data_IF_051450832855
#
_entry.id   IF_051450832855
#
_cell.length_a   1.000
_cell.length_b   1.000
_cell.length_c   1.000
_cell.angle_alpha   90.00
_cell.angle_beta   90.00
_cell.angle_gamma   90.00
#
_symmetry.space_group_name_H-M   'P 1'
#
loop_
_entity.id
_entity.type
_entity.pdbx_description
1 polymer ?
#
# COMPACT_ATOMS: atom_id res chain seq x y z
N UNK A 1 -22.26 -14.04 10.68
CA UNK A 1 -23.58 -14.10 9.38
C UNK A 1 -22.55 -14.49 8.39
N UNK A 2 -21.01 -13.99 8.27
CA UNK A 2 -20.25 -14.50 6.57
C UNK A 2 -19.38 -15.22 7.08
N UNK A 3 -19.29 -16.10 8.21
CA UNK A 3 -18.94 -17.95 8.60
C UNK A 3 -20.30 -18.47 8.15
N UNK A 4 -21.47 -18.12 8.61
CA UNK A 4 -22.52 -19.10 8.28
C UNK A 4 -22.78 -18.95 6.75
N UNK A 5 -22.17 -18.06 6.13
CA UNK A 5 -22.29 -17.85 4.39
C UNK A 5 -20.82 -18.49 3.81
N UNK A 6 -20.35 -19.16 4.36
CA UNK A 6 -19.33 -19.84 3.84
C UNK A 6 -18.11 -18.94 3.38
N UNK A 7 -18.19 -17.58 3.86
CA UNK A 7 -17.08 -16.55 3.74
C UNK A 7 -15.99 -17.11 4.70
N UNK A 8 -14.38 -17.18 4.61
CA UNK A 8 -13.15 -16.71 5.44
C UNK A 8 -13.49 -16.15 6.25
N UNK A 9 -13.49 -16.06 7.75
CA UNK A 9 -12.97 -14.40 8.18
C UNK A 9 -12.05 -14.94 8.93
N UNK A 10 -10.76 -13.54 8.92
CA UNK A 10 -10.33 -13.41 10.07
C UNK A 10 -10.44 -12.23 10.88
N UNK A 11 -10.79 -12.96 11.95
CA UNK A 11 -11.13 -11.88 13.61
C UNK A 11 -9.65 -11.55 13.96
N UNK A 12 -8.72 -9.79 13.35
CA UNK A 12 -7.52 -9.97 14.09
C UNK A 12 -7.38 -9.63 15.34
N UNK A 13 -6.82 -9.92 16.20
CA UNK A 13 -6.94 -9.50 17.98
C UNK A 13 -6.68 -7.87 17.87
N UNK A 14 -6.23 -7.01 16.74
CA UNK A 14 -5.95 -5.71 16.56
C UNK A 14 -6.50 -5.31 15.42
N UNK A 15 -7.53 -4.68 14.66
CA UNK A 15 -8.17 -3.80 13.68
C UNK A 15 -7.27 -2.85 13.28
N UNK A 16 -6.96 -1.66 14.39
CA UNK A 16 -6.00 -0.49 13.24
C UNK A 16 -4.70 -1.14 13.08
N UNK A 17 -4.00 -1.85 13.54
CA UNK A 17 -2.65 -2.56 13.55
C UNK A 17 -2.83 -2.83 11.77
N UNK A 18 -3.79 -4.19 11.67
CA UNK A 18 -4.28 -4.59 10.44
C UNK A 18 -4.47 -3.66 9.47
N UNK A 19 -5.33 -2.64 9.68
CA UNK A 19 -5.66 -1.52 8.89
C UNK A 19 -4.25 -0.50 8.01
N UNK A 20 -3.56 -0.03 8.88
CA UNK A 20 -2.54 0.36 8.69
C UNK A 20 -1.56 -0.35 8.31
N UNK A 21 -1.28 -1.99 8.40
CA UNK A 21 -0.50 -2.62 7.60
C UNK A 21 -1.14 -2.44 6.26
N UNK A 22 -1.98 -3.16 6.07
CA UNK A 22 -2.82 -2.71 4.76
C UNK A 22 -2.73 -1.24 3.41
N UNK A 23 -2.79 0.09 5.04
CA UNK A 23 -2.58 0.95 4.53
C UNK A 23 -0.93 1.32 4.14
N UNK A 24 -0.40 0.88 4.52
CA UNK A 24 1.49 1.07 4.03
C UNK A 24 1.61 0.56 2.66
N UNK A 25 0.78 -0.50 2.45
CA UNK A 25 0.93 -1.03 1.15
C UNK A 25 0.55 -0.21 0.47
N UNK A 26 -1.04 0.18 0.28
CA UNK A 26 -2.30 0.91 -0.77
C UNK A 26 -1.64 2.66 -0.76
N UNK A 27 -0.95 3.18 0.29
CA UNK A 27 -0.57 4.41 0.51
C UNK A 27 0.64 4.84 -0.84
N UNK A 28 1.21 4.16 -1.38
CA UNK A 28 2.29 3.88 -2.55
C UNK A 28 1.86 3.82 -3.77
N UNK A 29 0.80 3.22 -4.11
CA UNK A 29 -0.36 2.91 -5.28
C UNK A 29 -0.26 4.06 -6.15
N UNK A 30 -0.43 5.14 -5.86
CA UNK A 30 -0.61 6.48 -6.54
C UNK A 30 0.72 6.60 -7.27
N UNK A 31 2.31 6.07 -6.88
CA UNK A 31 3.48 5.78 -7.21
C UNK A 31 3.71 4.97 -8.56
N UNK A 32 2.72 3.58 -8.63
CA UNK A 32 3.00 2.72 -9.57
C UNK A 32 1.79 3.38 -10.94
N UNK A 33 0.40 4.05 -10.64
CA UNK A 33 -0.30 4.93 -11.28
C UNK A 33 0.48 6.05 -12.08
N UNK A 34 1.54 7.00 -11.08
CA UNK A 34 2.33 7.71 -12.33
C UNK A 34 3.06 7.13 -13.45
N UNK A 35 3.68 5.89 -13.13
CA UNK A 35 4.73 5.47 -14.12
C UNK A 35 4.20 4.40 -14.52
N UNK A 36 2.41 4.51 -14.49
CA UNK A 36 1.85 3.44 -15.22
C UNK A 36 2.75 1.44 -15.27
N UNK A 37 2.60 1.10 -14.10
CA UNK A 37 4.31 0.14 -14.10
C UNK A 37 3.48 -0.88 -13.41
N UNK A 38 3.38 -2.26 -13.79
CA UNK A 38 3.03 -3.46 -13.03
C UNK A 38 4.20 -3.55 -12.00
N UNK A 39 3.52 -4.25 -10.69
CA UNK A 39 4.54 -4.40 -9.36
C UNK A 39 5.76 -5.24 -9.68
N UNK A 40 6.15 -5.54 -10.22
CA UNK A 40 7.14 -6.67 -10.45
C UNK A 40 7.65 -5.61 -11.47
N UNK A 41 7.78 -5.00 -12.43
CA UNK A 41 8.16 -4.14 -13.34
C UNK A 41 8.69 -3.08 -12.74
N UNK A 42 7.80 -2.08 -12.19
CA UNK A 42 7.96 -1.22 -11.22
C UNK A 42 8.87 -1.17 -10.46
N UNK A 43 9.05 -2.35 -9.38
CA UNK A 43 9.91 -2.58 -8.44
C UNK A 43 11.14 -3.48 -8.63
N UNK A 44 11.40 -4.02 -9.79
CA UNK A 44 12.91 -4.36 -10.13
C UNK A 44 13.26 -3.28 -10.54
N UNK A 45 13.32 -2.02 -10.76
CA UNK A 45 14.06 -1.05 -11.02
C UNK A 45 14.45 0.08 -9.94
N UNK A 46 15.61 -0.37 -9.48
CA UNK A 46 16.68 0.24 -8.67
C UNK A 46 15.81 1.72 -7.76
N UNK A 47 15.95 2.83 -8.98
CA UNK A 47 15.31 4.19 -8.29
C UNK A 47 14.20 3.94 -8.43
N UNK A 48 13.49 3.12 -9.20
CA UNK A 48 11.80 3.31 -8.49
C UNK A 48 11.73 2.67 -7.25
N UNK A 49 12.05 1.41 -7.04
CA UNK A 49 12.35 0.72 -5.89
C UNK A 49 12.36 1.68 -4.57
N UNK A 50 13.09 2.59 -4.69
CA UNK A 50 13.69 3.38 -3.63
C UNK A 50 12.87 4.63 -3.56
N UNK A 51 12.33 4.90 -4.64
CA UNK A 51 11.09 5.96 -4.35
C UNK A 51 9.80 5.14 -3.54
N UNK A 52 9.31 4.00 -4.00
CA UNK A 52 8.17 3.14 -3.24
C UNK A 52 9.21 3.55 -1.69
N UNK A 53 10.10 2.38 -1.25
CA UNK A 53 10.69 2.74 0.09
C UNK A 53 10.55 3.65 0.94
N UNK A 54 11.10 4.63 0.45
CA UNK A 54 11.13 6.11 0.92
C UNK A 54 9.48 6.86 1.30
N UNK A 55 8.37 6.31 0.50
CA UNK A 55 6.82 7.13 0.83
C UNK A 55 6.44 5.73 1.28
N UNK A 56 6.85 4.32 1.45
CA UNK A 56 6.49 3.71 2.89
C UNK A 56 7.30 4.11 4.02
N UNK A 57 8.62 4.13 4.26
CA UNK A 57 9.00 4.90 5.12
C UNK A 57 7.98 6.31 6.02
N UNK A 58 7.89 6.95 4.96
CA UNK A 58 7.20 8.16 5.52
C UNK A 58 5.95 7.78 5.99
N UNK A 59 4.99 7.15 5.41
CA UNK A 59 3.64 6.46 5.73
C UNK A 59 3.88 5.52 7.22
N UNK A 60 5.11 4.82 7.53
CA UNK A 60 5.43 3.98 8.46
C UNK A 60 5.62 4.73 9.77
N UNK A 61 6.56 6.74 9.23
CA UNK A 61 6.41 6.89 10.42
C UNK A 61 5.25 7.79 10.89
N UNK A 62 4.52 8.05 10.09
CA UNK A 62 2.92 8.53 10.50
C UNK A 62 2.20 7.81 11.21
N UNK A 63 2.43 6.18 10.90
CA UNK A 63 1.83 5.29 11.91
C UNK A 63 2.36 5.20 13.16
N UNK A 64 3.51 5.24 13.07
CA UNK A 64 4.13 4.96 14.98
C UNK A 64 3.88 6.71 15.65
N UNK A 65 3.71 7.70 14.89
CA UNK A 65 3.33 8.91 15.25
C UNK A 65 1.47 8.88 16.01
N UNK A 66 0.91 8.29 15.35
CA UNK A 66 -0.48 7.81 15.52
C UNK A 66 -0.74 6.86 16.38
N UNK A 67 0.57 6.41 17.11
CA UNK A 67 0.68 5.23 18.31
C UNK A 67 0.26 3.89 17.49
N UNK A 68 0.87 3.80 16.36
CA UNK A 68 0.33 2.42 15.82
C UNK A 68 2.00 1.64 15.75
N UNK A 69 2.63 0.59 15.91
CA UNK A 69 3.19 -0.46 15.88
C UNK A 69 3.78 -1.13 14.41
N UNK A 70 3.84 -0.95 13.51
CA UNK A 70 4.08 -2.01 12.51
C UNK A 70 5.23 -3.01 12.60
N UNK A 71 5.29 -4.18 12.06
CA UNK A 71 6.17 -4.49 12.02
C UNK A 71 7.56 -4.04 11.57
N UNK A 72 8.70 -4.49 12.15
CA UNK A 72 9.66 -3.63 11.75
C UNK A 72 10.44 -4.14 10.18
N UNK A 73 9.94 -5.00 9.78
CA UNK A 73 9.99 -5.68 8.53
C UNK A 73 8.99 -5.16 7.30
N UNK A 74 7.85 -4.18 7.93
CA UNK A 74 6.38 -4.23 6.77
C UNK A 74 7.35 -3.78 5.98
N UNK A 75 7.83 -2.66 5.64
CA UNK A 75 8.34 -1.78 4.19
C UNK A 75 9.49 -3.14 3.50
N UNK A 76 10.28 -4.00 3.96
CA UNK A 76 10.76 -4.82 3.91
C UNK A 76 10.22 -5.71 2.38
N UNK A 77 9.00 -6.36 3.13
CA UNK A 77 8.57 -7.47 3.05
C UNK A 77 7.45 -6.89 1.67
N UNK A 78 6.80 -5.79 1.80
CA UNK A 78 5.76 -4.84 0.95
C UNK A 78 6.68 -4.90 -0.59
N UNK A 79 7.57 -4.58 -0.34
CA UNK A 79 9.19 -4.53 -1.50
C UNK A 79 9.50 -5.44 -2.25
N UNK A 80 9.67 -6.95 -1.54
CA UNK A 80 10.16 -7.55 -1.71
C UNK A 80 8.23 -8.55 -2.53
N UNK A 81 7.38 -8.35 -1.87
CA UNK A 81 6.16 -8.58 -2.22
C UNK A 81 5.67 -8.26 -3.48
N UNK A 82 6.07 -6.89 -4.10
CA UNK A 82 5.75 -6.14 -5.10
C UNK A 82 7.18 -6.68 -6.18
N UNK A 83 8.23 -7.27 -6.04
CA UNK A 83 9.17 -7.75 -6.68
C UNK A 83 8.98 -9.09 -7.12
N UNK A 84 7.87 -10.04 -5.98
CA UNK A 84 7.50 -11.75 -6.64
C UNK A 84 5.89 -11.42 -7.63
N UNK A 85 5.12 -10.44 -7.45
CA UNK A 85 4.31 -10.39 -7.78
C UNK A 85 3.53 -11.13 -9.03
N UNK A 86 2.61 -11.85 -9.36
CA UNK A 86 2.31 -12.08 -10.50
C UNK A 86 2.68 -11.39 -11.66
N UNK A 87 3.17 -11.83 -13.15
CA UNK A 87 3.13 -10.99 -14.13
C UNK A 87 2.05 -9.67 -14.51
N UNK A 88 2.69 -8.38 -14.77
CA UNK A 88 1.10 -7.60 -15.38
C UNK A 88 0.21 -7.33 -13.86
N UNK A 89 0.64 -7.88 -12.55
CA UNK A 89 -0.49 -7.55 -11.56
C UNK A 89 -0.18 -6.48 -11.26
N UNK A 90 -1.36 -5.43 -10.84
CA UNK A 90 -1.61 -3.82 -10.99
C UNK A 90 -2.20 -3.47 -10.12
N UNK A 91 -2.51 -2.33 -9.18
CA UNK A 91 -2.77 -1.64 -8.14
C UNK A 91 -4.12 -1.24 -8.78
N UNK A 92 -5.56 -1.02 -7.60
CA UNK A 92 -6.55 -0.27 -8.18
C UNK A 92 -6.41 1.22 -9.07
N UNK A 93 -5.45 1.80 -8.31
CA UNK A 93 -5.18 3.22 -8.43
C UNK A 93 -4.54 3.48 -10.08
N UNK A 94 -4.17 2.25 -10.21
CA UNK A 94 -3.56 2.41 -11.82
C UNK A 94 -4.52 2.12 -13.02
N UNK A 95 -5.50 1.11 -12.61
CA UNK A 95 -6.45 1.11 -13.64
C UNK A 95 -7.35 2.33 -13.53
N UNK A 96 -7.71 2.97 -12.29
CA UNK A 96 -8.97 4.15 -12.34
C UNK A 96 -7.78 5.34 -13.27
N UNK A 97 -6.84 5.41 -12.80
CA UNK A 97 -5.80 6.22 -13.62
C UNK A 97 -6.02 6.01 -14.88
N UNK A 98 -5.67 5.10 -15.59
CA UNK A 98 -5.75 4.49 -17.35
C UNK A 98 -6.87 4.60 -17.71
N UNK A 99 -8.10 4.52 -17.03
CA UNK A 99 -9.31 4.60 -17.55
C UNK A 99 -10.06 5.65 -17.25
N UNK A 100 -9.50 6.79 -16.79
CA UNK A 100 -9.66 7.80 -16.57
C UNK A 100 -10.97 8.33 -15.59
N UNK A 101 -10.57 7.39 -14.93
CA UNK A 101 -12.12 7.99 -13.38
C UNK A 101 -11.30 8.23 -12.26
N UNK A 102 -12.21 8.99 -11.40
CA UNK A 102 -11.28 9.17 -9.82
C UNK A 102 -10.37 8.18 -9.56
N UNK A 103 -9.52 8.65 -8.56
CA UNK A 103 -8.56 7.54 -8.07
C UNK A 103 -8.87 7.92 -6.41
N UNK A 104 -8.23 6.88 -5.35
CA UNK A 104 -8.36 7.21 -4.32
C UNK A 104 -7.65 8.00 -3.61
N UNK A 105 -6.23 8.78 -4.79
CA UNK A 105 -5.08 9.21 -4.22
C UNK A 105 -5.28 10.03 -2.88
N UNK A 106 -6.46 10.72 -3.00
CA UNK A 106 -6.67 11.80 -1.91
C UNK A 106 -7.15 11.29 -0.37
N UNK A 107 -7.60 10.08 -0.56
CA UNK A 107 -7.72 9.39 0.26
C UNK A 107 -6.92 8.20 0.96
N UNK A 108 -5.56 8.32 0.40
CA UNK A 108 -4.56 7.13 0.64
C UNK A 108 -3.32 7.98 0.71
N UNK A 109 -2.74 8.70 -0.39
CA UNK A 109 -1.16 9.45 -0.65
C UNK A 109 -1.46 10.52 0.62
N UNK A 110 -2.85 11.26 0.19
CA UNK A 110 -3.48 12.92 0.83
C UNK A 110 -3.36 12.52 2.25
N UNK A 111 -4.47 11.28 3.01
CA UNK A 111 -4.22 10.83 3.86
C UNK A 111 -2.84 10.69 5.17
N UNK A 112 -2.11 10.38 4.21
CA UNK A 112 -0.45 10.18 4.74
C UNK A 112 -0.54 11.59 5.07
N UNK A 113 -0.51 12.80 4.23
CA UNK A 113 0.00 14.03 4.32
C UNK A 113 -0.71 14.75 5.33
N UNK A 114 -2.46 14.60 5.64
CA UNK A 114 -3.46 15.05 6.62
C UNK A 114 -3.15 14.37 8.03
N UNK A 115 -2.50 13.26 7.92
CA UNK A 115 -2.34 12.47 9.27
C UNK A 115 -0.78 13.34 10.15
N UNK A 116 0.20 13.23 8.91
CA UNK A 116 1.63 13.99 9.28
C UNK A 116 1.47 15.52 9.47
N UNK A 117 0.72 16.02 9.72
CA UNK A 117 0.69 17.89 9.96
C UNK A 117 0.52 17.93 10.87
#
# INVERSE_FOLDING_TARGET
HFEKAGLPVDLPNDCELKMWDKFLLSSCYSIFAIARAPFDVGSAVAPFKEVLRKGMEETNAVAKAYGIELPANAVTDYLEGFSKAPPNATCSTLRDFVDGVPTEAGGLSGAVVRLGA
#
